data_IF_194470513044
#
_entry.id   IF_194470513044
#
_cell.length_a   1.000
_cell.length_b   1.000
_cell.length_c   1.000
_cell.angle_alpha   90.00
_cell.angle_beta   90.00
_cell.angle_gamma   90.00
#
_symmetry.space_group_name_H-M   'P 1'
#
loop_
_entity.id
_entity.type
_entity.pdbx_description
1 polymer ?
#
# COMPACT_ATOMS: atom_id res chain seq x y z
N UNK A 1 -0.01 11.81 -31.21
CA UNK A 1 -0.95 11.79 -30.05
C UNK A 1 -2.36 11.30 -30.33
N UNK A 2 -2.59 10.81 -31.71
CA UNK A 2 -3.47 10.28 -32.25
C UNK A 2 -3.59 8.63 -32.84
N UNK A 3 -2.49 8.36 -32.93
CA UNK A 3 -1.99 6.93 -32.93
C UNK A 3 -1.75 5.95 -31.46
N UNK A 4 -1.47 7.46 -30.28
CA UNK A 4 -1.41 6.12 -28.84
C UNK A 4 -1.99 6.00 -28.11
N UNK A 5 -3.79 7.07 -28.39
CA UNK A 5 -5.25 6.89 -27.94
C UNK A 5 -5.60 5.88 -29.31
N UNK A 6 -5.33 6.00 -30.55
CA UNK A 6 -6.07 4.69 -31.37
C UNK A 6 -5.69 3.15 -30.95
N UNK A 7 -4.54 2.81 -30.31
CA UNK A 7 -4.44 1.73 -29.84
C UNK A 7 -4.66 1.67 -28.15
N UNK A 8 -4.17 2.57 -27.62
CA UNK A 8 -4.35 2.63 -25.85
C UNK A 8 -5.86 2.32 -25.13
N UNK A 9 -6.97 2.76 -26.17
CA UNK A 9 -8.32 2.84 -26.03
C UNK A 9 -8.58 1.47 -26.24
N UNK A 10 -8.51 0.87 -27.51
CA UNK A 10 -9.26 -0.44 -27.43
C UNK A 10 -8.26 -1.28 -26.80
N UNK A 11 -7.23 -1.30 -26.66
CA UNK A 11 -6.27 -2.28 -25.30
C UNK A 11 -6.89 -2.18 -23.99
N UNK A 12 -7.21 -1.04 -23.30
CA UNK A 12 -7.71 -1.02 -22.45
C UNK A 12 -9.32 -1.63 -22.33
N UNK A 13 -10.06 -1.08 -23.69
CA UNK A 13 -11.52 -1.89 -23.05
C UNK A 13 -11.53 -3.35 -22.91
N UNK A 14 -10.08 -3.98 -24.08
CA UNK A 14 -10.50 -5.60 -24.19
C UNK A 14 -9.87 -5.62 -22.71
N UNK A 15 -8.58 -5.46 -22.27
CA UNK A 15 -8.17 -5.75 -20.71
C UNK A 15 -8.98 -5.56 -19.51
N UNK A 16 -9.96 -4.31 -19.57
CA UNK A 16 -10.61 -4.04 -18.66
C UNK A 16 -11.66 -5.43 -18.84
N UNK A 17 -12.53 -5.66 -19.94
CA UNK A 17 -13.41 -6.89 -19.83
C UNK A 17 -13.12 -8.22 -19.39
N UNK A 18 -11.72 -8.45 -20.17
CA UNK A 18 -10.74 -9.80 -19.33
C UNK A 18 -11.19 -9.77 -17.74
N UNK A 19 -10.64 -8.02 -17.12
CA UNK A 19 -10.76 -8.79 -15.49
C UNK A 19 -11.87 -8.75 -15.14
N UNK A 20 -13.00 -7.96 -16.19
CA UNK A 20 -14.59 -7.82 -15.46
C UNK A 20 -14.69 -8.99 -15.03
N UNK A 21 -14.42 -10.44 -16.10
CA UNK A 21 -14.97 -11.70 -16.85
C UNK A 21 -14.79 -12.36 -14.79
N UNK A 22 -13.88 -12.19 -14.03
CA UNK A 22 -14.02 -12.28 -12.98
C UNK A 22 -15.40 -12.57 -11.79
N UNK A 23 -15.94 -10.85 -12.24
CA UNK A 23 -16.96 -10.64 -11.42
C UNK A 23 -17.90 -11.82 -12.09
N UNK A 24 -18.06 -11.96 -13.29
CA UNK A 24 -19.31 -12.97 -13.74
C UNK A 24 -18.90 -14.22 -13.83
N UNK A 25 -17.74 -14.73 -13.99
CA UNK A 25 -17.28 -16.29 -14.16
C UNK A 25 -16.39 -16.60 -12.91
N UNK A 26 -16.09 -16.07 -11.71
CA UNK A 26 -14.75 -16.57 -11.34
C UNK A 26 -13.65 -16.71 -11.37
N UNK A 27 -12.41 -17.88 -11.17
CA UNK A 27 -11.63 -17.84 -11.61
C UNK A 27 -11.33 -18.40 -13.16
N UNK A 28 -11.17 -17.61 -14.68
CA UNK A 28 -11.21 -18.19 -15.81
C UNK A 28 -10.05 -17.88 -17.16
N UNK A 29 -9.57 -18.45 -17.47
CA UNK A 29 -8.42 -18.01 -18.04
C UNK A 29 -7.87 -16.77 -18.74
N UNK A 30 -9.40 -16.09 -18.96
CA UNK A 30 -9.56 -14.83 -19.79
C UNK A 30 -8.52 -13.81 -19.41
N UNK A 31 -9.21 -13.82 -17.51
CA UNK A 31 -8.93 -13.30 -16.20
C UNK A 31 -7.82 -13.50 -15.70
N UNK A 32 -7.13 -14.97 -16.00
CA UNK A 32 -5.79 -14.92 -15.72
C UNK A 32 -4.84 -14.86 -16.98
N UNK A 33 -4.80 -14.25 -18.00
CA UNK A 33 -4.51 -13.75 -18.64
C UNK A 33 -4.22 -12.36 -18.46
N UNK A 34 -5.08 -11.67 -18.67
CA UNK A 34 -5.08 -10.29 -18.07
C UNK A 34 -4.16 -9.91 -17.06
N UNK A 35 -4.12 -10.52 -15.97
CA UNK A 35 -3.03 -10.71 -14.61
C UNK A 35 -2.12 -11.05 -14.99
N UNK A 36 -1.52 -11.62 -15.72
CA UNK A 36 -0.15 -12.52 -16.27
C UNK A 36 0.61 -10.87 -17.22
N UNK A 37 -0.59 -10.49 -17.87
CA UNK A 37 -0.05 -9.58 -18.75
C UNK A 37 0.47 -8.19 -17.65
N UNK A 38 -0.48 -8.12 -16.82
CA UNK A 38 -0.51 -6.83 -15.59
C UNK A 38 0.69 -7.08 -15.02
N UNK A 39 0.98 -8.13 -14.38
CA UNK A 39 2.20 -8.42 -13.41
C UNK A 39 3.28 -8.23 -14.32
N UNK A 40 3.19 -8.87 -15.54
CA UNK A 40 4.53 -9.05 -16.44
C UNK A 40 4.70 -7.45 -16.56
N UNK A 41 3.78 -6.89 -17.29
CA UNK A 41 4.16 -5.56 -17.58
C UNK A 41 4.50 -4.59 -16.05
N UNK A 42 4.45 -4.88 -14.93
CA UNK A 42 5.07 -4.11 -13.52
C UNK A 42 6.25 -4.81 -13.60
N UNK A 43 6.54 -6.01 -13.45
CA UNK A 43 7.76 -5.98 -13.63
C UNK A 43 8.99 -5.98 -14.52
N UNK A 44 8.27 -5.78 -15.46
CA UNK A 44 8.97 -5.43 -16.86
C UNK A 44 9.56 -4.26 -16.67
N UNK A 45 8.61 -3.19 -16.24
CA UNK A 45 8.34 -1.60 -16.25
C UNK A 45 9.79 -1.31 -15.14
N UNK A 46 9.67 -2.16 -13.62
CA UNK A 46 10.16 -1.88 -12.63
C UNK A 46 11.80 -2.55 -12.60
N UNK A 47 12.15 -3.35 -13.49
CA UNK A 47 13.08 -4.08 -14.16
C UNK A 47 13.82 -2.96 -15.02
N UNK A 48 12.92 -2.66 -16.07
CA UNK A 48 14.12 -2.05 -16.68
C UNK A 48 14.01 -0.63 -16.34
N UNK A 49 13.65 0.25 -15.02
CA UNK A 49 13.82 1.34 -14.22
C UNK A 49 15.34 0.48 -13.16
N UNK A 50 15.59 -0.36 -12.74
CA UNK A 50 16.37 -0.88 -12.22
C UNK A 50 17.45 -0.79 -13.43
N UNK A 51 17.11 -1.49 -14.36
CA UNK A 51 18.83 -2.00 -15.11
C UNK A 51 18.91 -0.41 -15.59
N UNK A 52 18.08 1.19 -16.35
CA UNK A 52 18.74 2.13 -16.71
C UNK A 52 19.37 3.28 -14.90
N UNK A 53 18.49 2.99 -14.06
CA UNK A 53 19.39 3.40 -12.83
C UNK A 53 20.78 2.86 -12.13
N UNK A 54 20.41 1.58 -12.25
CA UNK A 54 22.18 0.92 -11.57
C UNK A 54 22.84 0.49 -12.51
N UNK A 55 21.93 -0.64 -13.78
CA UNK A 55 22.99 -0.82 -14.69
C UNK A 55 24.02 -0.49 -15.54
N UNK A 56 23.14 0.48 -16.53
CA UNK A 56 23.23 1.78 -17.38
C UNK A 56 24.34 2.84 -16.63
N UNK A 57 23.99 3.15 -15.82
CA UNK A 57 24.66 4.52 -14.56
C UNK A 57 26.20 3.72 -14.42
N UNK A 58 26.12 2.52 -13.67
CA UNK A 58 27.70 1.71 -13.64
C UNK A 58 28.52 2.10 -15.09
N UNK A 59 28.32 1.26 -16.00
CA UNK A 59 28.54 1.55 -16.93
C UNK A 59 28.84 2.94 -17.79
N UNK A 60 28.43 4.05 -17.75
CA UNK A 60 28.92 5.43 -17.92
C UNK A 60 29.32 5.79 -17.60
N UNK A 61 29.21 5.73 -16.20
CA UNK A 61 29.73 6.59 -15.19
C UNK A 61 30.38 5.98 -13.96
N UNK A 62 31.99 5.69 -13.68
CA UNK A 62 31.87 4.70 -12.66
C UNK A 62 31.45 6.11 -10.86
N UNK A 63 30.05 5.44 -10.47
CA UNK A 63 30.16 6.30 -9.40
C UNK A 63 31.15 6.75 -7.96
N UNK A 64 31.43 7.57 -8.10
CA UNK A 64 32.32 8.29 -7.45
C UNK A 64 31.67 7.90 -5.79
N UNK A 65 30.55 7.05 -5.37
CA UNK A 65 29.47 6.91 -4.51
C UNK A 65 30.03 5.52 -4.08
N UNK A 66 30.63 5.01 -3.22
CA UNK A 66 31.16 3.78 -2.94
C UNK A 66 29.36 2.84 -2.51
N UNK A 67 29.02 3.78 -1.66
CA UNK A 67 27.63 3.17 -1.44
C UNK A 67 27.26 2.49 -2.34
N UNK A 68 26.94 2.55 -3.66
CA UNK A 68 26.30 1.83 -4.88
C UNK A 68 26.78 0.56 -5.17
N UNK A 69 27.81 0.42 -4.70
CA UNK A 69 29.01 -1.04 -4.99
C UNK A 69 28.06 -1.83 -3.71
N UNK A 70 27.48 -1.55 -2.84
CA UNK A 70 27.09 -2.31 -1.74
C UNK A 70 25.74 -4.04 -2.42
N UNK A 71 24.81 -2.89 -3.08
CA UNK A 71 23.57 -3.46 -3.74
C UNK A 71 23.88 -4.02 -4.93
N UNK A 72 24.84 -3.58 -5.59
CA UNK A 72 25.51 -3.96 -7.08
C UNK A 72 26.11 -5.74 -6.14
N UNK A 73 27.12 -5.43 -5.75
CA UNK A 73 27.33 -6.60 -4.80
C UNK A 73 26.92 -8.15 -4.50
N UNK A 74 25.41 -7.34 -3.80
CA UNK A 74 24.49 -8.38 -3.73
C UNK A 74 23.89 -8.93 -4.83
N UNK A 75 23.73 -7.64 -5.51
CA UNK A 75 22.84 -8.36 -7.08
C UNK A 75 23.47 -9.20 -7.48
N UNK A 76 24.65 -9.24 -7.83
CA UNK A 76 25.72 -10.32 -8.59
C UNK A 76 25.96 -11.37 -7.12
N UNK A 77 26.17 -11.38 -6.32
CA UNK A 77 26.53 -12.22 -5.74
C UNK A 77 24.45 -12.76 -5.65
N UNK A 78 23.16 -12.67 -5.81
CA UNK A 78 22.21 -13.44 -5.57
C UNK A 78 22.21 -13.89 -6.43
N UNK A 79 22.62 -13.20 -7.95
CA UNK A 79 22.38 -14.03 -9.16
C UNK A 79 23.28 -15.17 -9.68
N UNK A 80 24.70 -14.78 -8.85
CA UNK A 80 25.49 -16.23 -9.45
C UNK A 80 25.45 -17.36 -8.64
N UNK A 81 24.76 -17.44 -6.97
CA UNK A 81 24.45 -18.36 -6.20
C UNK A 81 22.99 -18.70 -6.27
N UNK A 82 22.37 -17.96 -6.75
CA UNK A 82 21.00 -18.50 -6.09
C UNK A 82 20.17 -19.36 -7.59
N UNK A 83 21.27 -18.80 -8.92
CA UNK A 83 21.02 -20.03 -10.24
C UNK A 83 21.18 -21.63 -10.15
N UNK A 84 22.19 -21.44 -8.89
CA UNK A 84 23.01 -22.78 -8.84
C UNK A 84 22.36 -23.46 -7.61
N UNK A 85 21.64 -24.57 -7.52
CA UNK A 85 21.09 -25.42 -6.82
C UNK A 85 21.89 -25.96 -5.25
N UNK A 86 22.71 -26.28 -5.85
CA UNK A 86 23.95 -26.53 -4.82
C UNK A 86 24.28 -25.31 -3.70
N UNK A 87 24.38 -23.88 -4.28
CA UNK A 87 25.03 -22.99 -3.65
C UNK A 87 23.97 -21.58 -3.32
N UNK A 88 22.67 -22.18 -2.87
CA UNK A 88 21.57 -21.71 -3.08
C UNK A 88 21.56 -20.73 -1.72
N UNK A 89 22.00 -21.58 -0.78
CA UNK A 89 21.97 -21.68 0.98
C UNK A 89 22.76 -20.13 0.87
N UNK A 90 24.37 -19.40 0.27
CA UNK A 90 24.90 -18.35 0.23
C UNK A 90 24.09 -17.16 -0.21
N UNK A 91 23.30 -17.43 -1.16
CA UNK A 91 22.65 -16.50 -1.54
C UNK A 91 21.19 -15.86 -0.70
N UNK A 92 21.07 -16.69 0.35
CA UNK A 92 20.03 -15.95 1.43
C UNK A 92 20.51 -15.31 1.84
N UNK A 93 21.78 -14.86 2.37
CA UNK A 93 22.06 -13.47 2.63
C UNK A 93 21.49 -12.19 1.74
N UNK A 94 21.88 -12.62 0.45
CA UNK A 94 21.02 -11.28 -0.18
C UNK A 94 19.65 -11.29 -0.28
N UNK A 95 18.80 -12.56 0.36
CA UNK A 95 17.72 -12.44 0.36
C UNK A 95 16.88 -12.27 1.49
N UNK A 96 17.46 -12.03 2.80
CA UNK A 96 17.58 -11.45 3.48
C UNK A 96 18.22 -10.01 3.89
N UNK A 97 19.11 -8.85 3.08
CA UNK A 97 19.41 -7.93 2.72
C UNK A 97 18.14 -7.42 1.81
N UNK A 98 17.59 -8.17 0.85
CA UNK A 98 16.54 -7.89 0.25
C UNK A 98 15.26 -6.92 0.83
N UNK A 99 15.03 -8.42 1.89
CA UNK A 99 13.47 -8.48 2.87
C UNK A 99 13.94 -7.36 3.66
N UNK A 100 15.28 -7.29 4.77
CA UNK A 100 15.60 -6.09 5.69
C UNK A 100 15.27 -4.71 4.80
N UNK A 101 15.83 -4.25 3.87
CA UNK A 101 15.66 -3.14 3.26
C UNK A 101 14.15 -2.85 2.50
N UNK A 102 13.62 -3.89 1.87
CA UNK A 102 12.38 -3.81 1.59
C UNK A 102 11.60 -3.58 2.91
N UNK A 103 11.52 -4.75 4.10
CA UNK A 103 10.50 -3.96 5.55
C UNK A 103 11.16 -2.66 5.82
N UNK A 104 12.37 -1.67 5.64
CA UNK A 104 12.90 -0.90 6.45
C UNK A 104 12.03 0.02 5.49
N UNK A 105 11.98 0.02 3.91
CA UNK A 105 11.41 0.83 3.10
C UNK A 105 9.94 0.99 2.89
N UNK A 106 9.28 -0.32 3.67
CA UNK A 106 7.80 -0.08 3.58
C UNK A 106 7.47 0.19 5.25
N UNK A 107 7.82 0.13 6.16
CA UNK A 107 7.68 0.33 7.30
C UNK A 107 8.23 2.07 7.37
N UNK A 108 9.15 2.63 6.94
CA UNK A 108 9.65 3.59 6.59
C UNK A 108 8.67 4.73 5.88
N UNK A 109 8.05 4.63 4.84
CA UNK A 109 6.98 4.73 3.79
C UNK A 109 5.58 4.81 4.90
N UNK A 110 5.02 3.84 5.47
CA UNK A 110 4.28 3.83 5.98
C UNK A 110 3.84 5.02 7.69
N UNK A 111 5.27 5.08 8.36
CA UNK A 111 5.57 5.74 8.79
C UNK A 111 5.86 7.11 8.83
N UNK A 112 6.22 7.70 7.87
CA UNK A 112 6.70 8.68 6.77
C UNK A 112 5.33 9.55 6.28
N UNK A 113 4.95 8.73 4.96
CA UNK A 113 3.82 9.04 4.56
C UNK A 113 2.30 9.07 5.30
N UNK A 114 1.79 8.27 6.55
CA UNK A 114 0.74 8.17 7.09
C UNK A 114 0.86 8.76 8.76
N UNK A 115 1.80 7.86 9.60
CA UNK A 115 1.63 7.89 10.76
C UNK A 115 2.37 9.79 11.32
N UNK A 116 3.36 9.88 10.48
CA UNK A 116 3.77 11.38 11.02
C UNK A 116 2.76 12.38 10.61
N UNK A 117 2.40 12.54 9.20
CA UNK A 117 1.78 13.38 8.65
C UNK A 117 0.18 13.60 10.04
N UNK A 118 -0.34 12.41 9.88
CA UNK A 118 -1.64 12.17 11.00
C UNK A 118 -1.75 12.86 12.19
N UNK A 119 -0.23 12.73 12.77
CA UNK A 119 0.23 13.34 14.27
C UNK A 119 -0.03 14.52 14.24
N UNK A 120 0.68 15.51 13.47
CA UNK A 120 1.28 16.63 12.82
C UNK A 120 -0.33 17.02 12.71
N UNK A 121 -1.04 16.93 12.21
CA UNK A 121 -2.23 17.32 11.31
C UNK A 121 -3.17 17.12 12.96
N UNK A 122 -3.12 15.93 13.87
CA UNK A 122 -3.70 16.44 15.09
C UNK A 122 -3.50 17.12 16.29
N UNK A 123 -1.84 17.52 16.37
CA UNK A 123 -1.26 18.63 16.97
C UNK A 123 -1.70 19.82 16.72
N UNK A 124 -1.84 20.24 15.26
CA UNK A 124 -1.99 21.48 14.34
C UNK A 124 -3.89 22.18 14.48
N UNK A 125 -4.42 20.63 14.53
CA UNK A 125 -6.04 21.24 14.73
C UNK A 125 -6.27 21.65 16.32
N UNK A 126 -4.99 20.63 17.45
CA UNK A 126 -5.43 21.03 18.22
C UNK A 126 -5.04 22.86 19.15
N UNK A 127 -4.08 23.31 18.24
CA UNK A 127 -4.36 24.65 18.22
C UNK A 127 -4.41 25.75 17.66
N UNK A 128 -5.60 25.25 16.24
CA UNK A 128 -6.52 26.23 16.16
C UNK A 128 -7.69 25.93 16.53
N UNK A 129 -8.01 25.50 16.86
CA UNK A 129 -9.24 25.06 17.29
C UNK A 129 -10.04 25.19 18.23
N UNK A 130 -11.32 25.83 18.42
CA UNK A 130 -11.82 25.71 20.08
C UNK A 130 -11.35 25.12 21.22
N UNK A 131 -11.59 25.53 22.68
CA UNK A 131 -11.20 25.04 23.60
C UNK A 131 -11.66 24.00 23.68
N UNK A 132 -13.23 23.75 23.67
CA UNK A 132 -14.28 22.46 23.36
C UNK A 132 -13.40 21.74 22.23
N UNK A 133 -13.33 22.08 21.13
CA UNK A 133 -12.67 20.83 19.88
C UNK A 133 -11.61 20.41 20.60
N UNK A 134 -10.31 21.16 20.75
CA UNK A 134 -9.16 20.33 21.50
C UNK A 134 -9.14 19.30 23.00
N UNK A 135 -10.53 19.71 23.74
CA UNK A 135 -10.64 19.04 24.94
C UNK A 135 -11.34 17.56 24.10
N UNK A 136 -12.10 17.59 23.00
CA UNK A 136 -13.08 16.26 22.37
C UNK A 136 -11.67 15.40 22.00
N UNK A 137 -11.24 16.27 20.78
CA UNK A 137 -9.60 15.51 20.66
C UNK A 137 -8.83 14.86 21.06
N UNK A 138 -8.30 15.51 22.27
CA UNK A 138 -7.63 14.89 23.44
C UNK A 138 -8.36 13.76 24.15
N UNK A 139 -9.45 13.68 24.79
CA UNK A 139 -10.26 12.93 25.08
C UNK A 139 -10.54 12.01 24.07
N UNK A 140 -11.03 12.39 23.22
CA UNK A 140 -11.33 11.21 21.57
C UNK A 140 -9.53 9.76 21.61
N UNK A 141 -8.92 10.97 21.32
CA UNK A 141 -7.62 10.09 21.35
C UNK A 141 -6.91 9.54 22.83
N UNK A 142 -7.27 9.70 23.73
CA UNK A 142 -6.96 9.50 24.65
C UNK A 142 -8.09 8.19 25.37
N UNK A 143 -9.45 7.64 24.65
CA UNK A 143 -10.19 6.58 25.17
C UNK A 143 -9.97 5.98 24.00
N UNK A 144 -9.71 6.59 23.18
CA UNK A 144 -9.50 5.43 21.50
C UNK A 144 -8.32 4.82 21.48
N UNK A 145 -6.64 5.09 22.71
CA UNK A 145 -5.76 4.83 22.64
C UNK A 145 -5.81 3.21 24.37
N UNK A 146 -6.67 3.73 25.11
CA UNK A 146 -7.20 2.89 26.27
C UNK A 146 -7.84 1.61 25.75
N UNK A 147 -8.68 1.89 24.58
CA UNK A 147 -9.28 0.78 23.62
C UNK A 147 -8.37 -0.43 23.11
N UNK A 148 -7.28 -0.32 22.72
CA UNK A 148 -6.22 -0.68 22.34
C UNK A 148 -5.07 -1.23 23.65
N UNK A 149 -5.41 -0.90 25.03
CA UNK A 149 -4.67 -1.61 26.13
C UNK A 149 -4.88 -2.95 26.13
N UNK A 150 -4.20 -3.59 25.23
CA UNK A 150 -4.58 -5.06 25.87
C UNK A 150 -3.41 -5.63 26.94
N UNK A 151 -2.85 -4.69 28.20
CA UNK A 151 -2.21 -5.25 28.95
C UNK A 151 -2.91 -4.73 30.79
N UNK A 152 -4.12 -5.21 30.86
CA UNK A 152 -4.77 -4.68 32.12
C UNK A 152 -4.51 -6.40 32.81
N UNK A 153 -3.49 -7.05 33.69
CA UNK A 153 -3.50 -8.24 34.19
C UNK A 153 -4.66 -8.32 35.21
N UNK A 154 -5.62 -9.18 35.09
CA UNK A 154 -6.83 -9.43 35.64
C UNK A 154 -6.43 -10.09 37.26
N UNK A 155 -5.34 -9.74 37.81
CA UNK A 155 -4.71 -9.69 39.02
C UNK A 155 -4.81 -8.27 40.43
N UNK A 156 -5.54 -9.10 41.19
CA UNK A 156 -6.30 -8.04 42.32
C UNK A 156 -5.85 -7.05 43.26
N UNK A 157 -6.15 -6.27 43.59
CA UNK A 157 -5.42 -5.07 44.53
C UNK A 157 -5.51 -3.58 43.68
N UNK A 158 -4.10 -2.46 43.76
CA UNK A 158 -4.91 -1.15 43.13
C UNK A 158 -4.84 -1.29 41.67
N UNK A 159 -4.89 -2.35 41.18
CA UNK A 159 -5.16 -2.87 39.53
C UNK A 159 -6.22 -2.89 39.51
N UNK A 160 -7.39 -2.87 40.27
CA UNK A 160 -8.81 -3.26 40.69
C UNK A 160 -9.56 -1.73 40.36
N UNK A 161 -8.71 -1.00 40.48
CA UNK A 161 -9.41 0.54 40.87
C UNK A 161 -8.35 1.44 39.38
N UNK A 162 -7.89 0.61 38.98
CA UNK A 162 -7.08 0.98 37.94
C UNK A 162 -8.46 0.30 36.38
N UNK A 163 -8.27 -0.88 36.51
CA UNK A 163 -9.17 -1.02 35.63
C UNK A 163 -10.84 -0.82 35.64
N UNK A 164 -11.48 -0.22 37.07
CA UNK A 164 -12.52 0.42 36.70
C UNK A 164 -12.59 1.92 36.14
N UNK A 165 -11.64 2.41 35.98
CA UNK A 165 -11.51 3.70 35.70
C UNK A 165 -11.20 3.06 33.88
N UNK A 166 -10.39 2.19 33.67
CA UNK A 166 -9.74 1.92 32.02
C UNK A 166 -10.99 1.24 31.57
N UNK A 167 -11.84 0.65 31.78
CA UNK A 167 -12.89 -0.68 31.85
C UNK A 167 -14.24 0.97 30.36
N UNK A 168 -14.62 1.76 31.39
CA UNK A 168 -15.77 2.34 30.30
C UNK A 168 -14.59 2.91 29.62
N UNK A 169 -13.59 3.73 29.51
CA UNK A 169 -12.81 4.68 28.66
C UNK A 169 -12.80 3.87 27.61
N UNK A 170 -11.81 2.40 27.84
CA UNK A 170 -11.78 1.65 26.79
C UNK A 170 -13.35 1.32 25.64
N UNK A 171 -13.71 1.17 26.60
CA UNK A 171 -15.67 1.11 25.80
C UNK A 171 -15.85 2.51 24.94
N UNK A 172 -15.33 3.62 25.30
CA UNK A 172 -16.41 4.79 24.86
C UNK A 172 -14.85 4.61 23.73
N UNK A 173 -13.93 4.18 24.15
CA UNK A 173 -12.45 4.23 22.55
C UNK A 173 -13.30 3.22 21.68
N UNK A 174 -13.57 2.21 21.73
CA UNK A 174 -14.10 1.14 21.08
C UNK A 174 -15.80 1.79 20.17
N UNK A 175 -16.04 2.39 20.73
CA UNK A 175 -17.12 2.97 19.87
C UNK A 175 -16.49 4.15 18.78
N UNK A 176 -15.51 4.86 19.35
CA UNK A 176 -14.85 5.76 18.46
C UNK A 176 -14.21 5.00 17.49
N UNK A 177 -13.45 4.07 17.41
CA UNK A 177 -12.83 2.90 16.72
C UNK A 177 -14.26 2.50 15.32
N UNK A 178 -15.37 2.19 15.90
CA UNK A 178 -16.29 1.47 15.27
C UNK A 178 -17.00 2.70 14.18
N UNK A 179 -16.64 3.75 14.53
CA UNK A 179 -17.26 5.19 13.68
C UNK A 179 -16.27 5.52 12.69
N UNK A 180 -14.70 5.25 13.21
CA UNK A 180 -13.84 5.79 12.32
C UNK A 180 -13.25 4.78 11.38
N UNK A 181 -13.53 3.61 11.51
CA UNK A 181 -13.34 2.33 10.36
C UNK A 181 -14.25 2.05 10.14
N UNK A 182 -15.44 2.44 10.25
CA UNK A 182 -17.01 3.10 9.42
C UNK A 182 -16.30 4.23 8.46
N UNK A 183 -16.07 5.13 8.81
CA UNK A 183 -16.02 6.46 8.14
C UNK A 183 -14.74 5.80 6.65
N UNK A 184 -13.95 5.12 7.35
CA UNK A 184 -12.63 4.53 6.26
C UNK A 184 -13.07 3.69 5.70
N UNK A 185 -13.96 2.86 5.87
CA UNK A 185 -14.50 1.76 4.98
C UNK A 185 -15.02 2.76 4.17
N UNK A 186 -15.92 3.12 4.37
CA UNK A 186 -17.19 4.05 3.48
C UNK A 186 -16.53 4.93 2.61
N UNK A 187 -15.34 5.60 2.83
CA UNK A 187 -14.63 6.39 2.26
C UNK A 187 -13.84 5.19 0.88
N UNK A 188 -13.30 4.40 0.95
CA UNK A 188 -12.83 3.19 0.34
C UNK A 188 -13.68 2.68 -0.52
N UNK A 189 -14.72 2.50 -0.19
CA UNK A 189 -16.47 1.74 -1.03
C UNK A 189 -16.10 3.21 -1.81
N UNK A 190 -16.86 4.08 -1.69
CA UNK A 190 -17.29 5.13 -2.38
C UNK A 190 -15.73 5.06 -3.43
N UNK A 191 -14.42 5.04 -3.41
CA UNK A 191 -13.43 5.44 -4.11
C UNK A 191 -13.42 4.29 -4.94
N UNK A 192 -13.63 2.55 -4.45
CA UNK A 192 -13.72 1.92 -5.62
C UNK A 192 -15.24 1.42 -6.47
N UNK A 193 -15.87 2.09 -5.95
CA UNK A 193 -17.36 2.70 -6.62
C UNK A 193 -16.71 3.80 -7.55
N UNK A 194 -16.13 4.56 -7.25
CA UNK A 194 -15.97 6.09 -8.32
C UNK A 194 -15.23 5.11 -9.34
N UNK A 195 -14.11 4.43 -9.14
CA UNK A 195 -13.04 4.00 -9.66
C UNK A 195 -14.07 2.93 -10.80
N UNK A 196 -14.93 2.16 -10.11
CA UNK A 196 -15.65 1.01 -11.10
C UNK A 196 -16.07 1.77 -12.06
N UNK A 197 -17.49 2.97 -11.64
CA UNK A 197 -18.17 3.80 -12.46
C UNK A 197 -16.78 4.04 -14.09
N UNK A 198 -15.73 4.51 -13.19
CA UNK A 198 -14.56 5.48 -14.30
C UNK A 198 -14.42 4.26 -15.36
N UNK A 199 -13.81 2.80 -14.89
CA UNK A 199 -14.00 1.90 -15.58
C UNK A 199 -15.13 1.45 -16.37
N UNK A 200 -16.44 1.45 -16.40
CA UNK A 200 -17.72 1.35 -16.75
C UNK A 200 -17.50 1.92 -18.11
N UNK A 201 -17.33 3.61 -17.39
CA UNK A 201 -17.15 4.67 -18.37
C UNK A 201 -17.08 4.37 -19.56
N UNK A 202 -15.62 4.59 -19.09
CA UNK A 202 -13.93 3.94 -20.22
C UNK A 202 -14.88 2.54 -21.77
N UNK A 203 -15.73 1.74 -20.85
CA UNK A 203 -15.56 0.98 -21.93
C UNK A 203 -17.19 1.42 -22.43
N UNK A 204 -18.47 1.95 -22.31
CA UNK A 204 -19.65 2.50 -22.09
C UNK A 204 -19.25 3.29 -23.61
N UNK A 205 -18.98 4.35 -23.34
CA UNK A 205 -18.33 5.79 -23.97
C UNK A 205 -18.36 5.37 -25.69
N UNK A 206 -16.98 4.87 -25.68
CA UNK A 206 -16.21 4.64 -27.18
C UNK A 206 -17.68 3.30 -27.89
N UNK A 207 -18.18 2.29 -27.27
CA UNK A 207 -18.92 1.77 -27.74
C UNK A 207 -20.36 2.29 -28.20
N UNK A 208 -21.08 2.86 -27.37
CA UNK A 208 -22.21 4.42 -27.97
C UNK A 208 -21.96 4.89 -28.65
N UNK A 209 -20.29 5.59 -29.04
CA UNK A 209 -19.86 6.26 -29.91
C UNK A 209 -19.59 5.64 -31.53
N UNK A 210 -19.47 4.27 -31.03
CA UNK A 210 -19.40 3.23 -32.42
C UNK A 210 -21.19 2.96 -32.79
N UNK A 211 -21.81 2.77 -31.79
CA UNK A 211 -23.48 2.40 -32.38
C UNK A 211 -24.12 3.55 -32.61
N UNK A 212 -23.90 4.67 -31.86
CA UNK A 212 -24.80 5.84 -32.09
C UNK A 212 -24.39 7.06 -33.18
N UNK A 213 -23.02 6.16 -34.48
CA UNK A 213 -23.21 6.31 -35.88
C UNK A 213 -23.90 5.58 -36.69
#
# INVERSE_FOLDING_TARGET
MEIIEAISVPLGVVLTGLILTYLLFGDNPAYKLALHIFIGALVGYSFGIVVQEIAVTLLRDLPQEHLLLVPLLMGLWLLAFKSAPRLSYIGNFAMAYLVGVGTAVALGGALLGTLVPQVVATASALSRNSILDGLLIILGTVCTLMAFNFAVPKRGGAAGAWAWVVGPMAWIGRVFLIFAFGVAFAGALTTFLSILIGRIQYIIVPLVNLLGR
#
